data_IF_973160288054
#
_entry.id   IF_973160288054
#
_cell.length_a   1.000
_cell.length_b   1.000
_cell.length_c   1.000
_cell.angle_alpha   90.00
_cell.angle_beta   90.00
_cell.angle_gamma   90.00
#
_symmetry.space_group_name_H-M   'P 1'
#
loop_
_entity.id
_entity.type
_entity.pdbx_description
1 polymer ?
#
# COMPACT_ATOMS: atom_id res chain seq x y z
N UNK A 1 14.58 10.41 -11.11
CA UNK A 1 15.04 9.74 -12.58
C UNK A 1 16.16 9.13 -13.18
N UNK A 2 16.23 8.09 -13.04
CA UNK A 2 17.86 7.25 -13.68
C UNK A 2 16.99 7.44 -15.50
N UNK A 3 17.33 8.08 -15.96
CA UNK A 3 17.85 7.81 -17.69
C UNK A 3 18.67 7.32 -18.06
N UNK A 4 18.26 5.54 -18.56
CA UNK A 4 19.35 4.57 -19.03
C UNK A 4 19.25 5.43 -20.10
N UNK A 5 18.93 5.79 -21.11
CA UNK A 5 19.17 6.15 -22.62
C UNK A 5 18.73 7.48 -22.93
N UNK A 6 19.24 7.93 -23.76
CA UNK A 6 19.07 9.24 -24.23
C UNK A 6 18.24 9.47 -25.73
N UNK A 7 17.91 8.32 -25.81
CA UNK A 7 17.05 7.80 -27.79
C UNK A 7 16.04 8.30 -27.42
N UNK A 8 15.27 8.92 -28.20
CA UNK A 8 13.73 9.32 -27.89
C UNK A 8 12.73 7.74 -27.75
N UNK A 9 12.03 7.90 -27.08
CA UNK A 9 11.07 6.43 -26.94
C UNK A 9 10.29 6.27 -28.61
N UNK A 10 10.25 4.76 -28.69
CA UNK A 10 9.80 5.02 -30.58
C UNK A 10 8.64 5.67 -30.26
N UNK A 11 8.08 6.44 -31.28
CA UNK A 11 6.44 7.05 -30.64
C UNK A 11 5.42 6.20 -31.07
N UNK A 12 5.94 4.99 -31.97
CA UNK A 12 4.51 3.63 -32.04
C UNK A 12 4.23 3.00 -30.60
N UNK A 13 5.31 3.42 -29.78
CA UNK A 13 5.19 2.07 -28.38
C UNK A 13 5.41 3.00 -27.24
N UNK A 14 3.97 2.80 -26.44
CA UNK A 14 3.23 3.54 -25.44
C UNK A 14 2.91 4.72 -25.06
N UNK A 15 2.66 5.58 -24.45
CA UNK A 15 2.21 7.03 -23.81
C UNK A 15 3.10 7.62 -23.35
N UNK A 16 3.09 9.55 -23.83
CA UNK A 16 3.39 10.35 -22.58
C UNK A 16 2.65 10.18 -21.42
N UNK A 17 3.37 9.50 -20.14
CA UNK A 17 2.44 9.62 -18.58
C UNK A 17 1.59 10.58 -18.25
N UNK A 18 1.68 11.98 -19.56
CA UNK A 18 1.14 13.42 -19.04
C UNK A 18 -0.60 13.40 -19.94
N UNK A 19 -0.04 12.55 -21.18
CA UNK A 19 -1.45 12.24 -22.39
C UNK A 19 -2.20 11.27 -22.25
N UNK A 20 -1.92 10.49 -21.58
CA UNK A 20 -2.62 9.27 -21.71
C UNK A 20 -4.16 9.27 -21.20
N UNK A 21 -4.67 8.18 -22.86
CA UNK A 21 -6.25 8.18 -22.45
C UNK A 21 -6.39 7.76 -21.69
N UNK A 22 -8.03 8.13 -21.03
CA UNK A 22 -8.58 7.66 -19.70
C UNK A 22 -9.01 5.84 -19.82
N UNK A 23 -8.76 5.22 -20.94
CA UNK A 23 -8.87 3.99 -21.02
C UNK A 23 -8.13 3.17 -21.13
N UNK A 24 -6.73 3.58 -21.15
CA UNK A 24 -5.47 2.85 -20.30
C UNK A 24 -5.00 3.68 -19.37
N UNK A 25 -5.16 4.15 -18.64
CA UNK A 25 -5.25 4.78 -17.32
C UNK A 25 -6.07 3.50 -16.96
N UNK A 26 -7.25 3.14 -16.81
CA UNK A 26 -8.13 2.72 -16.51
C UNK A 26 -7.86 0.81 -16.52
N UNK A 27 -6.90 0.54 -17.19
CA UNK A 27 -6.12 -0.69 -17.85
C UNK A 27 -4.67 -0.87 -17.22
N UNK A 28 -3.97 0.06 -16.77
CA UNK A 28 -2.60 0.04 -16.81
C UNK A 28 -2.09 1.21 -15.15
N UNK A 29 -3.16 1.23 -15.00
CA UNK A 29 -3.17 2.20 -13.71
C UNK A 29 -3.13 2.40 -12.57
N UNK A 30 -2.22 2.67 -11.65
CA UNK A 30 -2.30 2.61 -9.95
C UNK A 30 -2.72 3.62 -9.01
N UNK A 31 -3.21 3.30 -8.14
CA UNK A 31 -3.68 4.55 -7.57
C UNK A 31 -3.29 4.78 -5.91
N UNK A 32 -2.87 5.54 -5.98
CA UNK A 32 -2.09 6.00 -4.31
C UNK A 32 -3.30 6.49 -3.45
N UNK A 33 -4.14 5.40 -2.91
CA UNK A 33 -5.20 5.94 -2.49
C UNK A 33 -4.87 5.65 -0.25
N UNK A 34 -5.60 6.63 -0.36
CA UNK A 34 -5.67 6.65 1.46
C UNK A 34 -6.68 5.98 2.15
N UNK A 35 -6.50 5.25 2.65
CA UNK A 35 -7.24 4.02 2.98
C UNK A 35 -8.04 4.93 4.39
N UNK A 36 -9.37 5.11 4.60
CA UNK A 36 -9.97 5.59 5.76
C UNK A 36 -10.31 4.90 6.77
N UNK A 37 -9.93 4.83 7.82
CA UNK A 37 -10.61 3.77 9.00
C UNK A 37 -12.05 3.06 9.03
N UNK A 38 -12.21 1.75 9.51
CA UNK A 38 -13.70 1.71 9.20
C UNK A 38 -13.63 0.12 8.15
N UNK A 39 -13.55 0.25 6.94
CA UNK A 39 -13.34 -0.65 6.02
C UNK A 39 -12.51 -1.69 5.58
N UNK A 40 -12.70 -2.88 5.06
CA UNK A 40 -11.41 -3.97 4.98
C UNK A 40 -11.01 -3.23 4.06
N UNK A 41 -9.62 -3.51 3.74
CA UNK A 41 -8.55 -3.20 2.76
C UNK A 41 -9.81 -3.99 1.02
N UNK A 42 -10.62 -5.23 0.98
CA UNK A 42 -11.23 -5.77 -0.33
C UNK A 42 -12.43 -4.96 0.10
N UNK A 43 -12.76 -4.43 0.81
CA UNK A 43 -14.36 -3.34 0.10
C UNK A 43 -13.63 -2.09 -0.42
N UNK A 44 -12.44 -1.34 0.08
CA UNK A 44 -12.05 -0.67 -0.34
C UNK A 44 -11.95 -0.82 -1.91
N UNK A 45 -11.55 -1.53 -2.19
CA UNK A 45 -11.22 -2.18 -3.93
C UNK A 45 -12.14 -2.39 -4.28
N UNK A 46 -13.34 -2.97 -3.62
CA UNK A 46 -14.58 -3.19 -4.38
C UNK A 46 -15.30 -2.11 -4.76
N UNK A 47 -15.52 -0.74 -3.84
CA UNK A 47 -15.94 0.41 -4.26
C UNK A 47 -15.21 1.02 -5.43
N UNK A 48 -14.20 1.10 -5.43
CA UNK A 48 -13.38 1.88 -6.76
C UNK A 48 -13.39 0.88 -7.66
N UNK A 49 -13.61 -0.35 -7.60
CA UNK A 49 -13.87 -0.84 -9.52
C UNK A 49 -15.13 -0.98 -9.47
N UNK A 50 -16.51 -0.63 -8.51
CA UNK A 50 -17.59 -0.34 -9.23
C UNK A 50 -17.64 1.35 -9.60
N UNK A 51 -17.11 2.06 -9.05
CA UNK A 51 -16.86 3.58 -9.18
C UNK A 51 -16.26 3.96 -10.32
N UNK A 52 -15.36 3.13 -11.06
CA UNK A 52 -14.76 3.21 -12.08
C UNK A 52 -15.17 1.90 -13.12
N UNK A 53 -16.54 1.56 -12.66
CA UNK A 53 -16.86 0.84 -14.09
C UNK A 53 -15.80 -0.49 -14.52
N UNK A 54 -14.82 -0.96 -13.90
CA UNK A 54 -12.99 -1.90 -14.46
C UNK A 54 -14.19 -3.19 -13.82
N UNK A 55 -13.65 -4.26 -14.92
CA UNK A 55 -13.48 -5.45 -14.18
C UNK A 55 -12.71 -5.70 -13.12
N UNK A 56 -11.54 -5.08 -13.31
CA UNK A 56 -10.15 -6.03 -12.55
C UNK A 56 -9.82 -4.87 -11.61
N UNK A 57 -9.67 -5.19 -10.10
CA UNK A 57 -9.07 -4.13 -9.42
C UNK A 57 -8.15 -4.69 -8.33
N UNK A 58 -7.04 -4.65 -7.76
CA UNK A 58 -6.55 -5.50 -6.69
C UNK A 58 -5.87 -4.44 -5.81
N UNK A 59 -4.99 -4.49 -4.47
CA UNK A 59 -4.03 -3.77 -3.88
C UNK A 59 -3.56 -4.92 -3.38
N UNK A 60 -2.49 -3.99 -2.98
CA UNK A 60 -1.02 -4.30 -2.43
C UNK A 60 -0.64 -3.85 -1.06
N UNK A 61 -0.58 -4.90 -0.26
CA UNK A 61 -0.78 -4.88 1.11
C UNK A 61 -2.07 -4.71 1.79
N UNK A 62 -1.83 -5.86 2.56
CA UNK A 62 -3.48 -5.54 3.77
C UNK A 62 -3.33 -4.16 4.84
N UNK A 63 -4.19 -3.74 5.03
CA UNK A 63 -4.46 -2.46 6.32
C UNK A 63 -5.68 -3.07 7.02
N UNK A 64 -5.67 -3.36 7.86
CA UNK A 64 -6.90 -3.63 9.00
C UNK A 64 -7.84 -2.36 9.16
N UNK A 65 -9.00 -2.99 9.09
CA UNK A 65 -10.33 -1.85 9.14
C UNK A 65 -10.15 -0.95 10.00
N UNK A 66 -9.19 -0.73 11.43
CA UNK A 66 -8.66 0.48 12.08
C UNK A 66 -7.78 1.23 12.18
N UNK A 67 -7.17 0.63 10.96
CA UNK A 67 -5.65 1.38 10.33
C UNK A 67 -6.12 2.09 9.32
N UNK A 68 -5.42 3.60 9.12
CA UNK A 68 -5.73 4.04 7.78
C UNK A 68 -4.22 4.41 7.03
N UNK A 69 -4.42 4.93 6.11
CA UNK A 69 -3.23 5.25 5.41
C UNK A 69 -2.96 4.68 4.15
N UNK A 70 -1.48 4.56 3.33
CA UNK A 70 -1.77 4.47 1.98
C UNK A 70 -2.00 2.97 1.50
N UNK A 71 -3.27 2.82 0.79
CA UNK A 71 -3.51 1.42 -0.01
C UNK A 71 -3.17 1.73 -1.59
N UNK A 72 -2.45 0.91 -1.80
CA UNK A 72 -1.83 0.95 -3.60
C UNK A 72 -2.40 -0.03 -4.45
N UNK A 73 -3.82 0.31 -5.02
CA UNK A 73 -4.58 -0.66 -5.89
C UNK A 73 -3.95 -0.16 -7.42
N UNK A 74 -3.81 -1.39 -7.89
CA UNK A 74 -3.94 -1.51 -9.02
C UNK A 74 -5.44 -1.54 -10.07
N UNK A 75 -5.32 -1.01 -11.27
CA UNK A 75 -6.90 -1.52 -11.94
C UNK A 75 -5.91 -2.11 -13.05
N UNK A 76 -6.83 -3.21 -13.71
CA UNK A 76 -7.39 -4.15 -14.71
C UNK A 76 -5.50 -4.81 -14.99
N UNK A 77 -4.69 -4.44 -16.14
CA UNK A 77 -3.62 -4.97 -16.23
C UNK A 77 -2.19 -4.31 -15.17
N UNK A 78 -2.61 -3.32 -14.99
CA UNK A 78 -1.75 -2.69 -13.26
C UNK A 78 -1.82 -3.28 -12.38
N UNK A 79 -2.74 -4.58 -12.17
CA UNK A 79 -2.32 -5.02 -11.11
C UNK A 79 -1.43 -6.20 -10.64
N UNK A 80 -1.10 -6.46 -12.11
CA UNK A 80 0.29 -7.11 -11.82
C UNK A 80 1.75 -6.23 -11.12
N UNK A 81 1.79 -5.20 -11.44
CA UNK A 81 3.19 -3.99 -10.94
C UNK A 81 2.71 -4.73 -9.25
N UNK A 82 1.46 -4.87 -8.85
CA UNK A 82 1.58 -4.94 -7.53
C UNK A 82 2.22 -5.53 -6.34
N UNK A 83 2.93 -6.66 -6.64
CA UNK A 83 3.35 -7.67 -6.15
C UNK A 83 5.34 -6.85 -5.94
N UNK A 84 5.64 -6.16 -7.04
CA UNK A 84 6.72 -4.97 -7.13
C UNK A 84 6.85 -4.23 -5.75
N UNK A 85 5.60 -3.94 -5.40
CA UNK A 85 5.13 -2.68 -4.28
C UNK A 85 5.09 -3.45 -2.78
N UNK A 86 5.18 -5.00 -2.91
CA UNK A 86 5.10 -5.38 -1.64
C UNK A 86 6.78 -5.77 -1.09
N UNK A 87 7.83 -5.30 -1.87
CA UNK A 87 9.15 -5.32 -1.33
C UNK A 87 9.48 -3.81 -1.40
N UNK A 88 8.54 -2.92 -1.43
CA UNK A 88 9.15 -1.47 -0.98
C UNK A 88 8.98 -1.41 0.91
N UNK A 89 9.92 -0.86 1.48
CA UNK A 89 9.51 -0.66 2.88
C UNK A 89 8.38 0.24 3.50
N UNK A 90 7.83 -0.27 4.34
CA UNK A 90 6.76 0.41 4.66
C UNK A 90 6.98 0.95 6.30
N UNK A 91 6.03 2.17 6.46
CA UNK A 91 6.14 3.22 7.79
C UNK A 91 5.19 2.83 8.29
N UNK A 92 5.10 2.94 9.75
CA UNK A 92 3.58 2.88 10.38
C UNK A 92 3.81 3.73 11.12
N UNK A 93 2.86 4.41 11.84
CA UNK A 93 2.87 5.66 12.81
C UNK A 93 1.77 5.19 13.51
N UNK A 94 2.13 5.14 14.88
CA UNK A 94 1.19 4.63 15.88
C UNK A 94 1.45 5.57 17.26
N UNK A 95 0.27 5.49 17.92
CA UNK A 95 0.13 5.92 19.32
C UNK A 95 0.11 4.29 20.63
N UNK A 96 0.66 4.58 21.48
CA UNK A 96 1.42 3.67 22.08
C UNK A 96 0.20 4.11 23.36
N UNK A 97 -0.93 3.40 24.11
CA UNK A 97 -1.76 3.61 24.97
C UNK A 97 -0.89 2.75 26.35
N UNK A 98 -0.40 3.33 26.97
CA UNK A 98 0.23 2.22 28.59
C UNK A 98 -0.79 2.83 29.43
N UNK A 99 -1.50 1.60 30.22
CA UNK A 99 -2.32 1.88 31.25
C UNK A 99 -1.77 1.78 32.75
N UNK A 100 -0.59 2.37 32.97
CA UNK A 100 -0.37 2.49 34.32
C UNK A 100 0.80 3.80 34.23
N UNK A 101 1.29 4.72 34.83
CA UNK A 101 2.53 5.73 34.96
C UNK A 101 4.00 5.18 34.62
N UNK A 102 4.21 4.92 33.64
CA UNK A 102 5.78 4.60 33.28
C UNK A 102 6.38 5.37 33.03
N UNK A 103 7.78 5.22 33.71
CA UNK A 103 9.11 6.37 33.86
C UNK A 103 9.85 6.31 31.76
N UNK A 104 9.58 7.30 31.60
CA UNK A 104 10.24 6.98 29.94
C UNK A 104 11.30 6.80 29.63
N UNK A 105 12.51 6.81 30.44
CA UNK A 105 13.73 5.88 30.19
C UNK A 105 12.70 4.06 30.60
N UNK A 106 12.53 4.26 31.01
CA UNK A 106 12.18 2.43 31.03
C UNK A 106 11.07 2.16 29.73
N UNK A 107 10.43 3.17 29.35
CA UNK A 107 9.54 2.40 27.84
C UNK A 107 10.31 2.58 27.11
N UNK A 108 11.51 3.63 26.97
CA UNK A 108 12.27 3.34 25.81
C UNK A 108 13.36 2.19 26.11
N UNK A 109 13.88 1.75 27.23
CA UNK A 109 14.09 0.78 27.25
C UNK A 109 13.50 -0.61 26.77
N UNK A 110 12.38 -0.81 26.91
CA UNK A 110 11.64 -1.82 26.55
C UNK A 110 10.84 -1.86 25.17
N UNK A 111 11.02 -0.77 24.03
CA UNK A 111 10.73 -0.06 23.27
C UNK A 111 11.91 -0.78 22.40
N UNK A 112 13.39 -0.46 22.94
CA UNK A 112 14.50 -0.89 22.42
C UNK A 112 14.73 -2.61 22.23
N UNK A 113 14.00 -3.14 23.51
CA UNK A 113 14.28 -4.86 23.29
C UNK A 113 13.32 -5.21 21.60
N UNK A 114 12.51 -4.32 21.43
CA UNK A 114 11.22 -4.72 20.28
C UNK A 114 11.98 -4.15 18.69
N UNK A 115 13.03 -3.23 18.85
CA UNK A 115 13.41 -2.65 17.89
C UNK A 115 14.74 -3.88 17.16
N UNK A 116 14.07 -3.70 15.85
CA UNK A 116 15.34 -5.21 15.16
C UNK A 116 14.44 -6.08 14.69
N UNK A 117 15.37 -7.39 14.49
CA UNK A 117 15.20 -8.53 14.23
C UNK A 117 14.40 -8.81 15.39
N UNK A 118 13.14 -9.20 15.39
CA UNK A 118 12.59 -10.14 16.65
C UNK A 118 12.08 -11.00 16.30
N UNK A 119 11.64 -11.59 17.31
CA UNK A 119 10.94 -13.43 16.98
C UNK A 119 9.42 -12.83 17.48
N UNK A 120 8.57 -13.23 16.69
CA UNK A 120 7.14 -12.42 16.63
C UNK A 120 6.18 -13.79 17.04
N UNK A 121 5.08 -14.26 17.93
CA UNK A 121 4.43 -15.25 17.36
C UNK A 121 3.15 -14.48 16.96
N UNK A 122 2.50 -14.63 16.45
CA UNK A 122 1.26 -13.91 15.79
C UNK A 122 -0.10 -14.50 16.44
N UNK A 123 -1.12 -13.70 16.99
CA UNK A 123 -2.64 -13.98 17.38
C UNK A 123 -3.05 -14.86 16.31
N UNK A 124 -3.66 -15.83 17.17
CA UNK A 124 -4.27 -17.16 16.05
C UNK A 124 -5.71 -16.31 14.98
N UNK A 125 -5.96 -15.10 15.64
CA UNK A 125 -6.95 -14.56 14.69
C UNK A 125 -6.45 -13.61 13.70
N UNK A 126 -5.04 -13.60 13.25
CA UNK A 126 -4.51 -12.09 13.06
C UNK A 126 -4.42 -12.34 11.30
N UNK A 127 -4.35 -11.29 10.64
CA UNK A 127 -4.43 -11.24 9.33
C UNK A 127 -2.67 -12.21 8.66
N UNK A 128 -2.54 -12.02 9.12
CA UNK A 128 -0.87 -12.55 9.29
C UNK A 128 -0.40 -13.89 9.26
N UNK A 129 -0.37 -14.40 8.66
CA UNK A 129 0.29 -15.90 8.23
C UNK A 129 1.46 -16.50 8.53
#
# INVERSE_FOLDING_TARGET
>A
MVVVDEEPADPEHGWDPRARPVEVMLDYGLIALDKPRGPTSHEVVAWVRKMLGVDRAGHSGTLDPPVSGLLPIGLGQGTKALSLLLLFPKEYRGVMRVHASVPAKQLEAVVAEFTGAIFQRPPQRSSVS
#
